data_IF_937042407604
#
_entry.id   IF_937042407604
#
_cell.length_a   1.000
_cell.length_b   1.000
_cell.length_c   1.000
_cell.angle_alpha   90.00
_cell.angle_beta   90.00
_cell.angle_gamma   90.00
#
_symmetry.space_group_name_H-M   'P 1'
#
loop_
_entity.id
_entity.type
_entity.pdbx_description
1 polymer ?
#
# COMPACT_ATOMS: atom_id res chain seq x y z
N UNK A 1 -9.81 -12.57 10.44
CA UNK A 1 -9.33 -11.87 12.07
C UNK A 1 -7.95 -11.15 11.40
N UNK A 2 -7.78 -9.75 11.08
CA UNK A 2 -7.03 -9.30 10.89
C UNK A 2 -6.18 -8.72 12.09
N UNK A 3 -4.85 -8.81 11.70
CA UNK A 3 -3.30 -8.73 12.78
C UNK A 3 -2.81 -7.30 11.68
N UNK A 4 -2.47 -6.37 12.18
CA UNK A 4 -1.47 -5.43 11.70
C UNK A 4 -0.30 -5.37 11.70
N UNK A 5 0.90 -5.67 11.17
CA UNK A 5 2.22 -5.45 11.81
C UNK A 5 3.08 -4.84 11.01
N UNK A 6 3.90 -4.04 11.66
CA UNK A 6 5.12 -3.03 10.93
C UNK A 6 5.56 -3.57 9.66
N UNK A 7 5.61 -2.56 8.59
CA UNK A 7 6.31 -2.76 7.20
C UNK A 7 7.65 -2.02 7.33
N UNK A 8 8.69 -2.21 7.72
CA UNK A 8 9.75 -1.87 6.50
C UNK A 8 9.62 -1.82 5.27
N UNK A 9 9.75 -0.55 4.44
CA UNK A 9 9.58 -0.14 3.16
C UNK A 9 10.55 1.21 2.93
N UNK A 10 10.62 1.52 1.57
CA UNK A 10 11.58 2.63 0.94
C UNK A 10 10.31 3.60 0.52
N UNK A 11 10.05 5.09 0.86
CA UNK A 11 9.98 5.85 -0.07
C UNK A 11 10.49 6.44 -0.82
N UNK A 12 10.09 6.29 -1.94
CA UNK A 12 10.91 6.66 -3.32
C UNK A 12 10.22 7.87 -4.07
N UNK A 13 10.80 9.26 -4.03
CA UNK A 13 10.13 10.18 -4.46
C UNK A 13 11.55 10.59 -6.19
N UNK A 14 10.79 10.46 -7.22
CA UNK A 14 11.97 10.76 -7.98
C UNK A 14 10.78 10.85 -9.64
N UNK A 15 11.49 11.58 -11.05
CA UNK A 15 10.86 11.49 -11.89
C UNK A 15 9.77 10.69 -12.31
N UNK A 16 8.56 10.53 -13.02
CA UNK A 16 7.47 9.46 -13.57
C UNK A 16 8.60 8.18 -14.10
N UNK A 17 9.54 8.97 -15.15
CA UNK A 17 9.87 8.16 -16.13
C UNK A 17 10.86 7.35 -15.57
N UNK A 18 12.32 8.08 -14.64
CA UNK A 18 13.16 7.37 -13.43
C UNK A 18 12.20 5.93 -12.90
N UNK A 19 11.09 6.24 -12.23
CA UNK A 19 10.33 5.26 -11.26
C UNK A 19 9.69 4.43 -12.68
N UNK A 20 9.20 4.52 -13.57
CA UNK A 20 8.93 3.61 -15.16
C UNK A 20 10.30 2.22 -15.18
N UNK A 21 10.79 2.74 -15.70
CA UNK A 21 12.34 2.48 -15.84
C UNK A 21 13.01 1.54 -14.68
N UNK A 22 12.40 1.53 -13.24
CA UNK A 22 12.47 1.27 -11.94
C UNK A 22 12.33 -0.48 -12.59
N UNK A 23 13.26 -1.45 -11.77
CA UNK A 23 13.00 -2.54 -11.90
C UNK A 23 13.35 -3.03 -10.39
N UNK A 24 12.37 -3.75 -9.47
CA UNK A 24 12.12 -4.30 -8.47
C UNK A 24 12.42 -5.62 -8.25
N UNK A 25 12.56 -6.21 -6.81
CA UNK A 25 12.57 -7.71 -7.01
C UNK A 25 11.08 -8.32 -7.21
N UNK A 26 11.27 -9.43 -7.72
CA UNK A 26 9.98 -10.31 -7.85
C UNK A 26 8.78 -10.40 -6.65
N UNK A 27 9.15 -10.45 -5.56
CA UNK A 27 8.39 -10.73 -4.35
C UNK A 27 8.12 -9.47 -3.57
N UNK A 28 8.73 -7.83 -4.22
CA UNK A 28 8.71 -6.42 -3.56
C UNK A 28 7.45 -5.90 -4.40
N UNK A 29 6.52 -5.60 -3.50
CA UNK A 29 5.06 -4.67 -3.69
C UNK A 29 5.52 -3.69 -3.84
N UNK A 30 5.70 -2.81 -5.28
CA UNK A 30 6.51 -1.20 -5.46
C UNK A 30 4.74 -0.64 -6.05
N UNK A 31 4.48 0.09 -4.53
CA UNK A 31 2.82 0.80 -4.74
C UNK A 31 3.00 2.43 -5.52
N UNK A 32 2.34 2.45 -6.52
CA UNK A 32 2.32 3.76 -7.38
C UNK A 32 1.35 4.87 -6.43
N UNK A 33 1.84 5.70 -5.16
CA UNK A 33 1.20 6.29 -4.75
C UNK A 33 0.97 7.60 -5.26
N UNK A 34 1.38 8.34 -6.54
CA UNK A 34 1.60 9.33 -6.90
C UNK A 34 2.68 8.89 -8.16
N UNK A 35 2.24 10.29 -9.63
CA UNK A 35 2.87 10.08 -10.55
C UNK A 35 4.36 10.18 -10.34
N UNK A 36 4.85 10.48 -9.19
CA UNK A 36 6.05 10.55 -9.09
C UNK A 36 6.97 9.74 -7.58
N UNK A 37 6.27 9.15 -7.02
CA UNK A 37 6.17 8.17 -5.50
C UNK A 37 5.49 7.06 -5.86
N UNK A 38 6.71 6.27 -5.26
CA UNK A 38 6.62 5.04 -5.44
C UNK A 38 6.97 4.68 -3.49
N UNK A 39 5.84 3.43 -3.00
CA UNK A 39 6.11 2.91 -1.64
C UNK A 39 6.63 1.45 -2.01
N UNK A 40 7.48 1.18 -1.68
CA UNK A 40 8.10 0.00 -1.68
C UNK A 40 8.21 -1.14 -0.26
N UNK A 41 7.64 -2.59 -0.77
CA UNK A 41 8.52 -3.10 0.10
C UNK A 41 8.87 -4.80 0.18
N UNK A 42 9.48 -5.18 1.04
CA UNK A 42 9.97 -4.65 1.97
C UNK A 42 10.73 -3.68 1.84
N UNK A 43 11.37 -3.08 3.00
CA UNK A 43 13.23 -1.70 2.42
C UNK A 43 13.57 -2.43 1.57
N UNK A 44 13.97 -1.26 0.60
CA UNK A 44 15.16 -1.92 -0.28
C UNK A 44 16.93 -1.02 0.21
N UNK A 45 17.81 -1.92 -0.03
CA UNK A 45 18.86 -0.95 0.48
C UNK A 45 19.84 -0.51 -0.58
N UNK A 46 19.65 -0.98 -2.07
CA UNK A 46 20.46 -0.92 -3.26
C UNK A 46 19.62 0.25 -3.91
N UNK A 47 18.83 0.79 -3.96
CA UNK A 47 17.81 1.52 -5.35
C UNK A 47 18.92 2.32 -6.24
N UNK A 48 18.91 1.90 -7.30
CA UNK A 48 19.42 2.45 -8.50
C UNK A 48 18.37 3.38 -9.34
N UNK A 49 18.40 4.56 -9.57
CA UNK A 49 17.50 5.38 -10.33
C UNK A 49 18.31 6.38 -11.49
N UNK A 50 17.85 6.27 -12.59
CA UNK A 50 18.14 7.45 -13.67
C UNK A 50 18.09 8.74 -13.38
N UNK A 51 17.16 8.80 -12.21
CA UNK A 51 17.14 10.60 -11.72
C UNK A 51 18.15 10.75 -10.40
N UNK A 52 19.03 11.67 -10.68
CA UNK A 52 20.16 12.51 -10.23
C UNK A 52 19.41 12.98 -8.95
N UNK A 53 18.03 13.54 -8.89
CA UNK A 53 17.60 14.03 -7.91
C UNK A 53 16.55 13.30 -6.97
N UNK A 54 16.42 11.82 -7.10
CA UNK A 54 15.64 11.26 -6.65
C UNK A 54 15.86 11.23 -4.75
N UNK A 55 14.96 10.97 -4.28
CA UNK A 55 14.89 11.11 -2.53
C UNK A 55 14.07 9.55 -2.17
N UNK A 56 15.21 8.61 -1.79
CA UNK A 56 15.19 7.31 -1.37
C UNK A 56 14.75 7.33 0.59
N UNK A 57 14.03 6.85 0.69
CA UNK A 57 14.31 7.15 2.51
C UNK A 57 13.59 5.51 3.03
N UNK A 58 14.24 5.15 4.18
CA UNK A 58 13.67 4.11 4.66
C UNK A 58 12.38 4.37 5.42
N UNK A 59 11.21 3.90 5.33
CA UNK A 59 10.25 4.42 5.64
C UNK A 59 8.82 3.16 6.52
N UNK A 60 9.26 3.39 7.97
CA UNK A 60 8.43 2.55 8.97
C UNK A 60 6.92 3.25 8.90
N UNK A 61 6.49 3.84 8.77
CA UNK A 61 5.11 4.82 8.80
C UNK A 61 4.01 3.91 8.69
N UNK A 62 4.05 2.63 8.06
CA UNK A 62 2.82 1.81 7.69
C UNK A 62 2.97 0.60 8.73
N UNK A 63 1.91 0.11 8.85
CA UNK A 63 1.47 -1.43 9.22
C UNK A 63 0.46 -1.86 8.45
N UNK A 64 0.53 -3.30 8.14
CA UNK A 64 -0.35 -3.77 7.04
C UNK A 64 -0.92 -5.29 7.57
N UNK A 65 -1.96 -5.68 6.64
CA UNK A 65 -2.53 -7.45 7.22
C UNK A 65 -2.97 -7.63 6.29
N UNK A 66 -2.70 -8.34 5.86
CA UNK A 66 -3.13 -9.80 4.74
C UNK A 66 -4.98 -10.36 5.35
N UNK A 67 -5.80 -9.98 4.46
CA UNK A 67 -6.84 -10.72 5.15
C UNK A 67 -7.62 -11.56 3.68
N UNK A 68 -8.25 -12.41 4.08
CA UNK A 68 -9.29 -13.42 3.46
C UNK A 68 -9.87 -12.19 2.31
N UNK A 69 -10.05 -12.50 0.92
CA UNK A 69 -10.79 -11.60 -0.15
C UNK A 69 -12.58 -11.42 0.37
N UNK A 70 -13.25 -12.12 0.45
CA UNK A 70 -14.56 -12.29 1.31
C UNK A 70 -14.59 -11.10 2.88
N UNK A 71 -13.41 -11.35 3.34
CA UNK A 71 -13.75 -10.44 4.53
C UNK A 71 -13.37 -9.60 4.28
N UNK A 72 -12.28 -8.81 3.66
CA UNK A 72 -11.58 -7.55 3.07
C UNK A 72 -13.26 -6.91 2.61
N UNK A 73 -13.66 -7.74 1.24
CA UNK A 73 -14.72 -6.88 0.59
C UNK A 73 -15.93 -6.70 1.11
N UNK A 74 -16.09 -7.30 2.47
CA UNK A 74 -17.60 -7.26 3.85
C UNK A 74 -17.19 -6.03 4.17
N UNK A 75 -15.93 -5.89 4.48
CA UNK A 75 -15.37 -4.55 5.34
C UNK A 75 -15.56 -3.18 4.01
N UNK A 76 -15.21 -3.26 2.66
CA UNK A 76 -14.97 -2.34 1.62
C UNK A 76 -16.25 -2.10 0.98
N UNK A 77 -17.54 -3.18 1.40
CA UNK A 77 -18.63 -2.43 0.81
C UNK A 77 -19.28 -1.74 1.30
N UNK A 78 -19.00 -1.38 3.12
CA UNK A 78 -19.96 -0.85 4.07
C UNK A 78 -18.78 0.95 4.28
N UNK A 79 -17.87 0.70 3.88
CA UNK A 79 -16.92 2.07 4.11
C UNK A 79 -16.59 2.61 3.17
N UNK A 80 -16.18 2.19 2.02
CA UNK A 80 -15.57 2.46 0.75
C UNK A 80 -16.63 2.95 -0.07
N UNK A 81 -15.79 4.79 -0.41
CA UNK A 81 -17.14 4.99 -1.69
C UNK A 81 -16.36 5.27 -3.05
N UNK A 82 -15.74 4.66 -3.14
CA UNK A 82 -15.10 4.64 -4.63
C UNK A 82 -15.12 3.19 -5.53
N UNK A 83 -15.14 3.63 -6.39
CA UNK A 83 -15.23 2.54 -7.07
C UNK A 83 -13.78 1.88 -7.03
N UNK A 84 -13.66 0.41 -6.69
CA UNK A 84 -12.69 -0.68 -6.91
C UNK A 84 -12.32 -1.56 -7.97
N UNK A 85 -10.83 -1.15 -8.01
CA UNK A 85 -10.35 -2.10 -9.24
C UNK A 85 -10.68 -3.33 -9.13
N UNK A 86 -11.39 -3.56 -11.05
CA UNK A 86 -12.07 -5.12 -11.42
C UNK A 86 -10.97 -5.88 -11.44
N UNK A 87 -9.85 -5.68 -12.18
CA UNK A 87 -8.57 -6.66 -12.62
C UNK A 87 -7.49 -6.91 -11.25
N UNK A 88 -7.15 -7.99 -11.28
CA UNK A 88 -6.07 -8.14 -10.19
C UNK A 88 -5.02 -8.88 -11.25
N UNK A 89 -3.59 -8.34 -10.31
CA UNK A 89 -3.92 -8.08 -9.11
C UNK A 89 -3.38 -6.80 -9.17
N UNK A 90 -4.16 -5.70 -8.37
CA UNK A 90 -3.82 -4.35 -8.57
C UNK A 90 -3.95 -3.66 -7.05
N UNK A 91 -3.16 -2.13 -6.84
CA UNK A 91 -2.44 -0.92 -6.38
C UNK A 91 -4.10 -0.15 -6.14
N UNK A 92 -4.97 0.00 -4.75
CA UNK A 92 -6.10 0.91 -4.73
C UNK A 92 -5.31 2.04 -3.53
N UNK A 93 -5.96 3.56 -3.47
CA UNK A 93 -5.95 4.21 -2.73
C UNK A 93 -7.31 5.17 -2.47
N UNK A 94 -7.38 5.14 -1.36
CA UNK A 94 -8.31 5.78 -0.88
C UNK A 94 -9.03 6.21 0.55
N UNK A 95 -10.00 6.78 0.96
CA UNK A 95 -10.88 6.75 1.79
C UNK A 95 -11.74 5.82 2.40
N UNK A 96 -11.70 4.26 3.54
CA UNK A 96 -12.30 3.93 4.22
C UNK A 96 -12.46 3.90 5.45
N UNK A 97 -13.82 4.21 6.20
CA UNK A 97 -14.08 4.35 7.20
C UNK A 97 -13.41 5.70 7.28
N UNK A 98 -13.41 6.70 7.16
CA UNK A 98 -12.99 8.03 6.78
C UNK A 98 -11.77 7.94 7.18
N UNK A 99 -10.64 6.77 7.27
CA UNK A 99 -9.29 6.80 6.99
C UNK A 99 -8.86 7.09 5.85
N UNK A 100 -7.17 7.09 5.63
CA UNK A 100 -6.71 6.80 4.58
C UNK A 100 -6.11 5.26 4.01
N UNK A 101 -6.51 4.58 3.22
CA UNK A 101 -6.12 3.29 2.96
C UNK A 101 -5.63 3.20 1.76
N UNK A 102 -4.29 2.30 2.27
CA UNK A 102 -3.48 1.89 0.89
C UNK A 102 -4.06 0.28 0.60
N UNK A 103 -4.36 -0.20 -0.82
CA UNK A 103 -5.12 -1.69 -0.80
C UNK A 103 -4.08 -2.29 -1.95
N UNK A 104 -3.85 -3.48 -1.55
CA UNK A 104 -3.18 -4.15 -2.97
C UNK A 104 -4.17 -5.56 -2.86
N UNK A 105 -4.82 -5.67 -3.97
CA UNK A 105 -5.28 -6.42 -4.58
C UNK A 105 -5.12 -7.56 -5.29
N UNK A 106 -5.55 -9.20 -4.82
CA UNK A 106 -4.89 -10.26 -5.15
C UNK A 106 -6.31 -11.17 -5.35
N UNK A 107 -6.09 -12.46 -6.21
CA UNK A 107 -7.34 -13.31 -6.24
C UNK A 107 -6.87 -13.93 -4.92
N UNK A 108 -8.21 -14.10 -3.96
CA UNK A 108 -8.28 -14.60 -2.85
C UNK A 108 -7.72 -13.90 -1.22
N UNK A 109 -7.32 -13.12 -1.56
CA UNK A 109 -6.76 -11.84 -0.43
C UNK A 109 -6.39 -10.49 -0.80
N UNK A 110 -6.53 -9.42 0.57
CA UNK A 110 -6.43 -8.30 0.42
C UNK A 110 -5.09 -8.05 1.33
N UNK A 111 -4.21 -7.29 0.59
CA UNK A 111 -3.37 -6.63 1.76
C UNK A 111 -4.42 -4.93 2.00
N UNK A 112 -4.46 -4.80 3.48
CA UNK A 112 -4.21 -3.85 3.91
C UNK A 112 -3.28 -2.60 4.49
N UNK A 113 -2.88 -1.76 3.72
CA UNK A 113 -1.82 -1.45 4.47
C UNK A 113 -2.43 0.22 4.90
N UNK A 114 -1.76 0.86 6.59
CA UNK A 114 -2.55 1.75 6.80
C UNK A 114 -1.54 2.58 7.91
N UNK A 115 -1.55 3.95 7.69
CA UNK A 115 -0.01 4.73 8.74
C UNK A 115 -0.35 4.08 9.64
N UNK A 116 0.62 4.23 10.35
CA UNK A 116 0.57 3.50 11.78
C UNK A 116 -0.31 4.61 12.57
N UNK A 117 -0.21 5.90 12.79
CA UNK A 117 -0.67 6.73 13.47
C UNK A 117 -2.53 6.73 13.20
N UNK A 118 -2.95 5.87 12.45
CA UNK A 118 -4.40 5.41 12.34
C UNK A 118 -4.69 4.12 12.26
N UNK A 119 -3.62 3.30 12.98
CA UNK A 119 -3.84 1.80 13.05
C UNK A 119 -5.03 1.57 14.10
N UNK A 120 -5.19 1.94 15.29
CA UNK A 120 -5.60 1.98 16.32
C UNK A 120 -7.52 2.18 16.40
N UNK A 121 -7.80 3.50 15.09
CA UNK A 121 -8.75 4.15 14.63
C UNK A 121 -9.50 2.97 13.70
N UNK A 122 -8.50 2.11 12.91
CA UNK A 122 -8.89 1.62 11.96
C UNK A 122 -9.33 0.31 11.96
N UNK A 123 -8.46 -0.39 13.39
CA UNK A 123 -9.05 -1.35 13.84
C UNK A 123 -10.23 -1.47 14.69
N UNK A 124 -10.49 -0.36 15.30
CA UNK A 124 -11.75 -0.21 15.82
C UNK A 124 -12.91 -0.19 14.78
N UNK A 125 -12.97 0.44 13.61
CA UNK A 125 -13.70 0.47 12.48
C UNK A 125 -13.69 -0.80 11.96
N UNK A 126 -13.05 -1.44 11.97
CA UNK A 126 -12.93 -3.06 11.42
C UNK A 126 -13.35 -4.23 12.41
N UNK A 127 -14.09 -3.83 13.24
CA UNK A 127 -14.67 -4.84 14.43
C UNK A 127 -16.05 -4.31 14.74
N UNK A 128 -16.90 -3.62 13.94
CA UNK A 128 -18.24 -2.51 13.91
C UNK A 128 -18.75 -3.78 12.74
#
# INVERSE_FOLDING_TARGET
MLVLNHFSGTRIVATPAALAEAVWPVDALALRTASDELLVFPQQHDVSLSDPHAIIIDDGSYLGGWVDESEGLRFLASHCEWEMPRKRPAFAQGAAAGLPIKLWLTDGRILFIVEAAFAADFLECWHE
#
